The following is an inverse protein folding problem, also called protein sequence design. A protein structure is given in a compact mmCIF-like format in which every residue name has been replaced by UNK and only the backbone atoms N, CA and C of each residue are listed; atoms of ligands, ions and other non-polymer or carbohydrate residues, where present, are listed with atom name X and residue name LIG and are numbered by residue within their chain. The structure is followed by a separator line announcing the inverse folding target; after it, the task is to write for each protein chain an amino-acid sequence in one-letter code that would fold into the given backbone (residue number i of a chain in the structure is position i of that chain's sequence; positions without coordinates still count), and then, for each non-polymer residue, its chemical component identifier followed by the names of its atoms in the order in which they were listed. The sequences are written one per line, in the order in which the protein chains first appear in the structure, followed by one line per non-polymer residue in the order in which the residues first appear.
data_IF_356409072772
#
_entry.id   IF_356409072772
#
_cell.length_a   1.000
_cell.length_b   1.000
_cell.length_c   1.000
_cell.angle_alpha   90.00
_cell.angle_beta   90.00
_cell.angle_gamma   90.00
#
_symmetry.space_group_name_H-M   'P 1'
#
loop_
_entity.id
_entity.type
_entity.pdbx_description
1 polymer ?
#
# COMPACT_ATOMS: atom_id res chain seq x y z
N UNK A 1 0.52 -16.60 -5.06
CA UNK A 1 0.29 -15.87 -3.48
C UNK A 1 1.78 -15.69 -2.98
N UNK A 2 2.36 -14.60 -3.02
CA UNK A 2 3.59 -14.13 -2.30
C UNK A 2 3.43 -14.32 -0.37
N UNK A 3 3.98 -15.00 -0.39
CA UNK A 3 3.99 -14.75 1.43
C UNK A 3 5.44 -14.29 1.91
N UNK A 4 5.44 -13.81 2.74
CA UNK A 4 6.71 -12.50 3.17
C UNK A 4 7.23 -13.39 5.18
N UNK A 5 8.24 -14.24 5.34
CA UNK A 5 8.58 -14.28 6.72
C UNK A 5 8.90 -12.60 7.50
N UNK A 6 8.88 -12.14 8.15
CA UNK A 6 9.17 -11.28 8.81
C UNK A 6 9.45 -11.62 10.49
N UNK A 7 9.43 -12.40 10.91
CA UNK A 7 9.48 -13.01 12.00
C UNK A 7 11.74 -13.82 12.13
N UNK A 8 12.22 -13.44 11.16
CA UNK A 8 13.79 -13.83 11.36
C UNK A 8 14.45 -13.02 12.09
N UNK A 9 14.89 -13.60 13.07
CA UNK A 9 15.95 -12.99 14.04
C UNK A 9 17.55 -12.55 13.67
N UNK A 10 17.96 -13.41 12.89
CA UNK A 10 19.14 -12.46 11.94
C UNK A 10 19.30 -11.51 11.29
N UNK A 11 20.23 -11.13 11.38
CA UNK A 11 20.57 -10.19 10.22
C UNK A 11 20.19 -9.90 9.03
N UNK A 12 21.07 -11.43 8.53
CA UNK A 12 20.88 -11.91 7.57
C UNK A 12 19.69 -12.27 6.75
N UNK A 13 19.49 -12.80 7.85
CA UNK A 13 17.87 -13.56 7.59
C UNK A 13 18.19 -14.98 7.28
N UNK A 14 19.21 -15.77 7.57
CA UNK A 14 19.75 -17.23 7.03
C UNK A 14 19.14 -17.96 8.72
N UNK A 15 19.07 -17.84 9.40
CA UNK A 15 18.45 -18.72 10.30
C UNK A 15 16.85 -18.24 10.96
N UNK A 16 16.24 -18.83 11.69
CA UNK A 16 14.74 -19.42 11.95
C UNK A 16 14.85 -18.28 13.05
N UNK A 17 13.43 -17.84 13.62
CA UNK A 17 13.64 -16.85 14.85
C UNK A 17 13.49 -18.28 16.29
N UNK A 18 14.76 -17.36 17.00
CA UNK A 18 14.64 -18.07 18.51
C UNK A 18 13.49 -18.35 19.34
N UNK A 19 12.95 -17.55 19.34
CA UNK A 19 11.42 -17.53 19.89
C UNK A 19 10.49 -19.17 19.26
N UNK A 20 10.34 -20.25 19.89
CA UNK A 20 9.46 -21.39 19.39
C UNK A 20 8.06 -20.61 18.89
N UNK A 21 7.59 -19.89 18.91
CA UNK A 21 5.94 -19.70 18.14
C UNK A 21 6.68 -19.06 17.10
N UNK A 22 7.38 -18.07 17.28
CA UNK A 22 7.77 -17.48 15.91
C UNK A 22 8.58 -18.71 15.20
N UNK A 23 8.84 -19.34 15.29
CA UNK A 23 9.73 -20.59 14.50
C UNK A 23 8.62 -21.29 13.90
N UNK A 24 7.81 -21.24 14.47
CA UNK A 24 6.36 -22.47 14.51
C UNK A 24 5.56 -22.03 13.38
N UNK A 25 5.72 -21.24 13.58
CA UNK A 25 5.02 -19.87 12.24
C UNK A 25 5.47 -19.96 11.14
N UNK A 26 7.04 -19.82 10.74
CA UNK A 26 7.44 -19.78 9.75
C UNK A 26 7.44 -21.02 9.23
N UNK A 27 7.85 -22.23 10.13
CA UNK A 27 7.21 -23.63 9.51
C UNK A 27 6.69 -23.69 8.63
N UNK A 28 5.25 -23.68 9.45
CA UNK A 28 3.69 -23.55 8.85
C UNK A 28 3.92 -22.97 7.71
N UNK A 29 4.07 -21.79 7.53
CA UNK A 29 4.07 -20.63 6.41
C UNK A 29 5.05 -21.33 5.14
N UNK A 30 5.92 -21.68 5.73
CA UNK A 30 7.00 -22.97 4.34
C UNK A 30 5.87 -24.16 4.06
N UNK A 31 5.84 -24.80 5.15
CA UNK A 31 4.83 -26.13 4.75
C UNK A 31 4.08 -26.04 3.99
N UNK A 32 2.86 -24.39 4.19
CA UNK A 32 1.49 -24.30 3.09
C UNK A 32 1.70 -24.06 2.15
N UNK A 33 3.21 -23.36 1.59
CA UNK A 33 3.55 -22.99 0.66
C UNK A 33 3.77 -23.98 -0.13
N UNK A 34 4.48 -25.36 -0.11
CA UNK A 34 5.01 -26.35 -0.42
C UNK A 34 3.21 -27.19 -0.73
N UNK A 35 2.20 -27.52 0.35
CA UNK A 35 1.38 -28.20 0.38
C UNK A 35 0.34 -27.55 -0.74
N UNK A 36 0.02 -26.20 -0.72
CA UNK A 36 -0.55 -25.22 -1.76
C UNK A 36 0.09 -24.72 -2.89
N UNK A 37 1.20 -24.94 -3.34
CA UNK A 37 1.48 -24.37 -4.30
C UNK A 37 1.92 -23.42 -4.55
N UNK A 38 1.91 -22.25 -3.59
CA UNK A 38 2.38 -21.11 -3.83
C UNK A 38 3.69 -20.34 -3.22
N UNK A 39 4.25 -19.85 -3.88
CA UNK A 39 5.58 -19.02 -3.80
C UNK A 39 5.47 -18.28 -2.22
N UNK A 40 6.80 -18.77 -1.33
CA UNK A 40 7.46 -18.44 0.31
C UNK A 40 8.61 -17.77 -0.28
N UNK A 41 8.82 -16.45 0.23
CA UNK A 41 10.32 -16.04 0.54
C UNK A 41 10.31 -15.95 1.86
N UNK A 42 11.45 -17.26 1.91
CA UNK A 42 11.49 -17.73 3.15
C UNK A 42 12.91 -17.13 3.74
N UNK A 43 13.09 -17.46 4.64
CA UNK A 43 15.50 -17.40 5.32
C UNK A 43 15.89 -17.85 3.85
N UNK A 44 17.15 -17.30 3.87
CA UNK A 44 18.01 -17.54 2.55
C UNK A 44 17.49 -17.38 1.28
N UNK A 45 16.09 -17.05 0.93
CA UNK A 45 15.47 -16.61 -0.46
C UNK A 45 16.26 -15.63 -0.23
N UNK A 46 17.21 -15.42 -1.78
CA UNK A 46 17.42 -13.70 -2.12
C UNK A 46 16.61 -12.71 -2.47
N UNK A 47 15.50 -13.17 -2.67
CA UNK A 47 14.57 -12.48 -3.01
C UNK A 47 13.45 -12.30 -2.10
N UNK A 48 13.72 -12.73 -0.44
CA UNK A 48 13.24 -12.02 0.76
C UNK A 48 13.47 -10.73 0.95
N UNK A 49 12.36 -9.77 1.60
CA UNK A 49 11.94 -8.67 1.74
C UNK A 49 11.07 -8.10 2.92
N UNK A 50 11.19 -6.70 3.48
CA UNK A 50 9.91 -6.43 3.69
C UNK A 50 8.63 -6.58 2.36
N UNK A 51 7.55 -7.14 2.57
CA UNK A 51 6.67 -7.32 2.02
C UNK A 51 5.89 -6.18 1.12
N UNK A 52 6.06 -5.27 1.88
CA UNK A 52 5.58 -3.80 1.35
C UNK A 52 6.32 -3.50 0.14
N UNK A 53 7.42 -3.36 0.04
CA UNK A 53 9.03 -3.40 -0.86
C UNK A 53 9.11 -4.03 -1.53
N UNK A 54 9.07 -5.34 -0.83
CA UNK A 54 8.88 -6.94 -2.24
C UNK A 54 8.19 -6.77 -3.29
N UNK A 55 6.67 -6.83 -3.05
CA UNK A 55 5.77 -6.39 -3.75
C UNK A 55 5.55 -5.36 -4.95
N UNK A 56 6.11 -4.37 -4.02
CA UNK A 56 6.36 -3.41 -5.22
C UNK A 56 7.55 -3.12 -6.17
N UNK A 57 8.67 -3.53 -5.38
CA UNK A 57 9.85 -3.31 -6.48
C UNK A 57 9.68 -4.51 -7.91
N UNK A 58 8.48 -5.65 -7.42
CA UNK A 58 8.64 -6.99 -8.39
C UNK A 58 6.98 -6.81 -9.15
N UNK A 59 6.66 -5.42 -9.14
CA UNK A 59 5.23 -5.06 -9.81
C UNK A 59 4.59 -6.31 -9.95
N UNK A 60 4.30 -6.85 -8.40
CA UNK A 60 2.99 -8.09 -8.17
C UNK A 60 2.13 -6.94 -7.57
N UNK A 61 1.93 -5.81 -7.46
CA UNK A 61 1.03 -5.11 -7.26
C UNK A 61 1.22 -3.74 -8.09
N UNK A 62 -0.53 -3.79 -8.96
CA UNK A 62 -0.67 -2.64 -10.71
C UNK A 62 -1.85 -2.40 -10.25
N UNK A 63 -2.15 -1.22 -10.95
CA UNK A 63 -3.40 -0.08 -10.95
C UNK A 63 -4.44 -0.99 -11.24
N UNK A 64 -5.77 -0.79 -10.39
CA UNK A 64 -6.91 -1.62 -10.40
C UNK A 64 -6.83 -2.94 -9.97
N UNK A 65 -5.86 -3.33 -9.08
CA UNK A 65 -5.74 -4.45 -8.40
C UNK A 65 -6.16 -4.58 -6.58
N UNK A 66 -7.06 -5.87 -6.50
CA UNK A 66 -7.62 -5.81 -5.34
C UNK A 66 -6.77 -6.46 -4.06
N UNK A 67 -6.28 -5.70 -3.08
CA UNK A 67 -5.36 -6.22 -2.27
C UNK A 67 -5.96 -6.67 -0.73
N UNK A 68 -5.65 -7.76 -0.36
CA UNK A 68 -5.84 -7.93 1.07
C UNK A 68 -4.51 -8.88 1.63
N UNK A 69 -4.00 -8.34 2.78
CA UNK A 69 -3.02 -8.83 3.39
C UNK A 69 -3.08 -8.50 4.82
N UNK A 70 -2.09 -9.84 5.41
CA UNK A 70 -2.35 -9.66 7.29
C UNK A 70 -1.30 -8.58 7.75
N UNK A 71 -0.96 -7.30 6.82
CA UNK A 71 -0.81 -6.12 7.84
C UNK A 71 -1.35 -4.95 7.82
N UNK A 72 -1.85 -4.43 8.73
CA UNK A 72 -2.50 -2.95 9.19
C UNK A 72 -1.62 -1.69 7.77
N UNK A 73 -0.70 -1.61 7.29
CA UNK A 73 -0.53 -1.04 6.46
C UNK A 73 -0.14 -1.37 5.12
N UNK A 74 -1.36 -2.58 4.42
CA UNK A 74 -1.10 -2.88 3.29
C UNK A 74 -1.77 -1.72 2.36
N UNK A 75 -2.75 -0.77 3.08
CA UNK A 75 -3.19 0.45 2.39
C UNK A 75 -2.49 1.20 1.36
N UNK A 76 -0.98 1.05 2.01
CA UNK A 76 0.40 1.48 0.96
C UNK A 76 0.12 1.11 -0.47
N UNK A 77 -0.18 0.38 -0.70
CA UNK A 77 -0.13 -0.44 -2.44
C UNK A 77 -1.31 0.25 -2.92
N UNK A 78 -2.18 1.30 -2.54
CA UNK A 78 -2.68 2.67 -3.13
C UNK A 78 -1.82 3.54 -3.55
N UNK A 79 -1.03 3.66 -3.19
CA UNK A 79 0.35 4.89 -3.93
C UNK A 79 0.27 4.09 -5.32
N UNK A 80 0.32 2.94 -6.16
CA UNK A 80 0.20 2.19 -7.37
C UNK A 80 -1.54 2.50 -7.87
N UNK A 81 -2.18 2.76 -7.20
CA UNK A 81 -3.58 2.72 -7.96
C UNK A 81 -4.22 1.78 -7.90
N UNK A 82 -3.93 0.47 -6.59
CA UNK A 82 -4.20 -0.67 -6.23
C UNK A 82 -5.34 -0.48 -4.88
N UNK A 83 -6.74 -1.12 -4.96
CA UNK A 83 -7.37 -0.85 -3.72
C UNK A 83 -6.95 -1.78 -2.60
N UNK A 84 -6.14 -1.22 -1.72
CA UNK A 84 -5.85 -2.01 -0.32
C UNK A 84 -6.11 -1.81 1.10
N UNK A 85 -6.08 -2.93 1.40
CA UNK A 85 -6.69 -3.13 2.96
C UNK A 85 -5.68 -4.37 3.65
N UNK A 86 -5.46 -3.94 5.00
CA UNK A 86 -5.44 -4.94 6.12
C UNK A 86 -6.33 -6.18 6.79
N UNK A 87 -6.34 -7.16 6.43
CA UNK A 87 -7.26 -8.32 6.98
C UNK A 87 -6.63 -9.39 7.79
N UNK A 88 -7.54 -9.16 8.99
CA UNK A 88 -7.12 -10.33 10.09
C UNK A 88 -7.01 -12.17 9.57
N UNK A 89 -6.57 -12.39 10.59
CA UNK A 89 -5.76 -14.01 10.29
C UNK A 89 -6.96 -14.71 9.91
N UNK A 90 -8.17 -14.55 10.44
CA UNK A 90 -9.79 -15.52 10.31
C UNK A 90 -9.86 -15.20 8.88
N UNK A 91 -9.88 -13.64 8.13
CA UNK A 91 -10.16 -13.55 7.02
C UNK A 91 -9.28 -13.73 6.35
N UNK A 92 -7.84 -13.90 6.08
CA UNK A 92 -6.91 -14.41 5.46
C UNK A 92 -7.31 -16.41 4.97
N UNK A 93 -7.48 -16.79 6.04
CA UNK A 93 -8.18 -18.51 6.47
C UNK A 93 -9.48 -18.41 5.50
N UNK A 94 -10.28 -17.62 5.65
CA UNK A 94 -11.40 -17.46 4.51
C UNK A 94 -11.54 -17.63 3.43
N UNK A 95 -10.75 -16.10 3.15
CA UNK A 95 -10.54 -15.84 1.54
C UNK A 95 -9.46 -16.97 0.86
N UNK A 96 -8.35 -17.41 1.38
CA UNK A 96 -7.74 -18.70 0.69
C UNK A 96 -8.70 -20.18 0.80
N UNK A 97 -9.51 -20.31 1.48
CA UNK A 97 -10.30 -21.54 1.43
C UNK A 97 -11.60 -21.15 0.45
N UNK A 98 -12.17 -19.97 0.21
CA UNK A 98 -13.34 -19.43 -0.51
C UNK A 98 -13.00 -18.76 -1.31
N UNK A 99 -11.89 -18.07 -2.03
CA UNK A 99 -11.63 -16.98 -2.98
C UNK A 99 -12.62 -15.51 -2.74
N UNK A 100 -13.15 -15.45 -1.38
CA UNK A 100 -13.87 -14.36 -1.17
C UNK A 100 -13.72 -13.90 -0.01
N UNK A 101 -13.82 -12.66 -0.29
CA UNK A 101 -13.99 -11.87 1.06
C UNK A 101 -15.30 -11.10 1.77
N UNK A 102 -15.74 -10.84 3.26
CA UNK A 102 -17.12 -10.32 3.26
C UNK A 102 -16.40 -8.69 3.43
N UNK A 103 -16.93 -7.88 3.11
CA UNK A 103 -16.17 -6.54 3.15
C UNK A 103 -17.58 -5.65 3.55
N UNK A 104 -17.34 -4.37 4.51
CA UNK A 104 -18.44 -3.38 4.22
C UNK A 104 -18.27 -2.08 3.27
N UNK A 105 -19.04 -2.08 2.73
CA UNK A 105 -18.76 -1.03 2.20
C UNK A 105 -17.94 0.82 2.65
N UNK A 106 -17.01 0.82 2.09
CA UNK A 106 -16.20 2.25 2.51
C UNK A 106 -17.02 3.36 1.91
N UNK A 107 -17.35 4.23 2.70
CA UNK A 107 -16.79 5.83 2.43
C UNK A 107 -16.08 6.07 1.91
N UNK A 108 -16.18 6.72 0.53
CA UNK A 108 -15.40 7.51 -0.14
C UNK A 108 -14.58 9.26 0.45
N UNK A 109 -13.71 9.37 0.93
CA UNK A 109 -13.26 10.53 1.17
C UNK A 109 -12.02 11.02 0.98
N UNK A 110 -12.07 12.52 0.00
CA UNK A 110 -10.87 13.02 -0.80
C UNK A 110 -10.58 13.81 -0.04
N UNK A 111 -9.28 13.67 0.19
CA UNK A 111 -8.06 14.96 1.28
C UNK A 111 -7.10 15.35 -0.39
N UNK A 112 -7.37 16.48 -0.60
CA UNK A 112 -6.80 17.56 -1.82
C UNK A 112 -5.58 18.32 -0.73
N UNK A 113 -4.35 18.22 -1.60
CA UNK A 113 -3.34 18.70 -0.79
C UNK A 113 -2.54 19.80 -1.64
N UNK A 114 -2.82 21.11 -1.11
CA UNK A 114 -2.17 22.45 -2.17
C UNK A 114 -1.28 22.98 -1.42
N UNK A 115 -0.57 24.34 -2.38
CA UNK A 115 0.29 24.91 -1.60
C UNK A 115 1.27 24.67 -1.91
N UNK A 116 2.46 25.23 -1.48
CA UNK A 116 3.93 24.76 -1.92
C UNK A 116 4.29 24.20 -0.98
N UNK A 117 5.39 23.26 -1.38
CA UNK A 117 5.81 22.16 -0.31
C UNK A 117 7.47 22.77 -0.12
N UNK A 118 7.97 23.09 1.22
CA UNK A 118 9.21 23.42 1.30
C UNK A 118 10.88 22.50 0.76
N UNK A 119 11.82 23.05 0.79
CA UNK A 119 12.72 21.71 0.27
C UNK A 119 13.30 21.12 1.12
N UNK A 120 12.61 21.00 2.49
CA UNK A 120 13.32 20.05 3.66
C UNK A 120 12.52 19.68 3.85
N UNK A 121 10.70 19.50 3.35
CA UNK A 121 9.88 19.04 3.74
C UNK A 121 9.28 17.81 3.04
N UNK A 122 9.34 16.61 3.68
CA UNK A 122 9.04 15.14 3.40
C UNK A 122 7.63 14.52 3.30
N UNK A 123 7.25 13.97 2.40
CA UNK A 123 6.13 13.11 2.47
C UNK A 123 5.72 12.18 3.84
N UNK A 124 6.71 12.06 4.95
CA UNK A 124 6.35 11.91 6.00
C UNK A 124 5.69 12.92 6.73
N UNK A 125 6.29 14.46 6.64
CA UNK A 125 5.60 15.47 7.14
C UNK A 125 4.49 15.60 6.94
N UNK A 126 4.28 15.97 5.23
CA UNK A 126 2.78 15.74 4.98
C UNK A 126 1.77 14.99 5.44
N UNK A 127 2.02 14.01 5.64
CA UNK A 127 1.22 12.70 5.83
C UNK A 127 0.78 13.25 7.46
N UNK A 128 2.16 13.28 8.44
CA UNK A 128 1.93 13.61 9.67
C UNK A 128 1.39 14.96 9.89
N UNK A 129 1.25 15.88 9.08
CA UNK A 129 0.72 17.20 8.71
C UNK A 129 -1.18 16.88 9.02
N UNK A 130 -1.01 16.07 7.90
CA UNK A 130 -2.70 15.24 7.42
C UNK A 130 -3.37 14.73 8.68
N UNK A 131 -2.42 13.83 9.68
CA UNK A 131 -3.42 13.29 10.74
C UNK A 131 -3.73 14.25 11.66
N UNK A 132 -2.27 15.10 12.15
CA UNK A 132 -2.49 16.46 13.12
C UNK A 132 -4.18 17.10 12.62
N UNK A 133 -3.87 17.33 11.11
CA UNK A 133 -5.39 18.37 10.69
C UNK A 133 -7.03 17.39 11.21
N UNK A 134 -6.75 15.73 10.85
CA UNK A 134 -8.03 15.08 10.71
C UNK A 134 -7.91 14.31 12.20
N UNK A 135 -7.15 14.35 13.12
CA UNK A 135 -7.11 13.41 13.76
C UNK A 135 -7.33 12.04 13.71
N UNK A 136 -6.51 11.08 14.81
CA UNK A 136 -6.53 10.07 14.99
C UNK A 136 -7.96 8.91 14.29
N UNK A 137 -8.80 9.49 14.13
CA UNK A 137 -10.02 9.07 14.04
C UNK A 137 -10.42 9.79 12.73
N UNK A 138 -9.97 10.36 12.42
CA UNK A 138 -10.83 11.30 11.18
C UNK A 138 -10.99 10.53 9.63
N UNK A 139 -10.26 9.97 9.25
CA UNK A 139 -10.32 8.53 8.31
C UNK A 139 -11.34 7.59 8.71
N UNK A 140 -12.10 7.20 9.65
CA UNK A 140 -12.36 6.35 10.27
C UNK A 140 -13.85 5.78 9.13
N UNK A 141 -13.42 4.25 8.28
CA UNK A 141 -14.95 3.47 8.14
C UNK A 141 -14.75 4.28 6.19
N UNK A 142 -13.39 5.18 6.00
CA UNK A 142 -13.34 5.83 4.48
C UNK A 142 -12.59 4.67 4.02
N UNK A 143 -12.09 5.00 2.82
CA UNK A 143 -11.34 4.72 1.55
C UNK A 143 -10.87 5.99 1.43
N UNK A 144 -9.73 6.13 1.28
CA UNK A 144 -9.18 7.92 1.32
C UNK A 144 -8.62 8.16 -0.12
N UNK A 145 -8.94 9.12 -1.22
CA UNK A 145 -7.98 9.36 -2.21
C UNK A 145 -7.47 10.74 -1.86
N UNK A 146 -6.05 10.25 -1.81
CA UNK A 146 -5.12 11.77 -2.02
C UNK A 146 -5.21 12.40 -3.26
N UNK A 147 -4.89 13.53 -3.47
CA UNK A 147 -5.18 14.05 -4.70
C UNK A 147 -4.24 15.63 -4.45
N UNK A 148 -4.45 16.01 -5.39
CA UNK A 148 -3.93 17.51 -5.76
C UNK A 148 -2.75 17.81 -6.11
N UNK A 149 -1.95 19.34 -6.26
CA UNK A 149 -0.65 19.31 -6.97
C UNK A 149 0.53 18.85 -6.20
N UNK A 150 0.25 19.02 -4.92
CA UNK A 150 1.22 18.31 -4.07
C UNK A 150 1.08 16.84 -4.17
N UNK A 151 0.62 15.96 -4.15
CA UNK A 151 0.18 14.65 -4.57
C UNK A 151 0.50 14.16 -5.72
N UNK A 152 0.40 15.26 -7.15
CA UNK A 152 0.55 14.93 -8.63
C UNK A 152 2.20 14.88 -8.27
N UNK A 153 2.97 15.95 -7.92
CA UNK A 153 4.04 16.27 -7.67
C UNK A 153 5.34 14.77 -7.21
N UNK A 154 4.89 14.57 -5.95
CA UNK A 154 5.28 13.27 -5.15
C UNK A 154 5.83 12.14 -6.35
N UNK A 155 7.25 11.54 -5.66
CA UNK A 155 7.62 10.40 -6.42
C UNK A 155 6.60 9.27 -6.40
N UNK A 156 7.05 8.44 -6.25
CA UNK A 156 5.95 7.19 -6.07
C UNK A 156 6.58 6.35 -4.82
N UNK A 157 7.73 6.66 -4.26
CA UNK A 157 8.43 6.15 -3.04
C UNK A 157 7.63 7.18 -1.78
N UNK A 158 7.42 8.60 -2.22
CA UNK A 158 7.13 9.04 -1.44
C UNK A 158 5.67 8.98 -1.43
N UNK A 159 4.61 8.92 -2.35
CA UNK A 159 3.06 8.56 -2.21
C UNK A 159 3.08 6.77 -1.49
N UNK A 160 4.40 5.66 -1.40
CA UNK A 160 4.03 4.83 -0.70
C UNK A 160 3.78 5.37 0.63
N UNK A 161 5.01 6.22 1.01
CA UNK A 161 4.92 6.73 2.54
C UNK A 161 3.47 7.26 3.02
N UNK A 162 3.13 7.68 2.23
CA UNK A 162 1.86 8.82 2.27
C UNK A 162 0.59 7.86 2.34
N UNK A 163 0.72 6.84 1.78
CA UNK A 163 -0.78 5.79 1.60
C UNK A 163 -0.09 4.83 2.66
N UNK A 164 0.66 4.50 3.24
CA UNK A 164 1.02 3.65 4.05
C UNK A 164 0.94 4.35 5.29
N UNK A 165 0.86 5.49 5.74
CA UNK A 165 0.67 6.11 7.39
C UNK A 165 -0.83 6.71 7.20
N UNK A 166 -1.92 6.57 6.32
CA UNK A 166 -2.89 6.76 6.10
C UNK A 166 -3.73 6.14 7.37
N UNK A 167 -3.25 4.70 7.40
CA UNK A 167 -3.66 4.21 8.51
C UNK A 167 -3.39 4.52 9.96
N UNK A 168 -2.66 5.73 10.12
CA UNK A 168 -2.91 6.56 11.37
C UNK A 168 -3.71 7.45 11.76
N UNK A 169 -4.33 7.73 10.50
CA UNK A 169 -5.98 8.38 10.79
C UNK A 169 -6.76 7.85 11.22
N UNK A 170 -6.96 6.41 10.68
CA UNK A 170 -7.68 5.30 10.66
C UNK A 170 -8.09 4.99 9.69
N UNK A 171 -7.87 5.48 8.57
CA UNK A 171 -8.00 4.85 6.97
C UNK A 171 -8.32 3.75 6.81
N UNK A 172 -8.98 2.60 6.27
CA UNK A 172 -9.30 1.37 5.87
C UNK A 172 -8.39 1.34 4.94
N UNK A 173 -8.39 2.02 3.68
CA UNK A 173 -7.59 1.90 2.47
C UNK A 173 -7.52 3.80 1.75
N UNK A 174 -6.11 3.54 1.57
CA UNK A 174 -5.92 4.57 0.97
C UNK A 174 -5.69 4.04 -0.96
N UNK A 175 -5.96 5.57 -1.48
CA UNK A 175 -5.81 5.60 -3.03
C UNK A 175 -4.87 7.02 -3.69
N UNK A 176 -4.19 6.62 -4.66
CA UNK A 176 -3.70 7.72 -5.34
C UNK A 176 -4.03 7.49 -6.60
N UNK A 177 -4.72 8.30 -7.84
CA UNK A 177 -4.59 7.67 -9.27
C UNK A 177 -3.63 7.63 -9.86
N UNK A 178 -3.24 6.17 -10.71
CA UNK A 178 -1.99 6.21 -11.24
C UNK A 178 -1.79 7.29 -11.87
N UNK A 179 -0.78 7.63 -12.24
CA UNK A 179 -0.35 8.68 -13.49
C UNK A 179 0.95 7.54 -14.36
N UNK A 180 1.68 8.60 -14.79
CA UNK A 180 2.77 8.49 -15.62
C UNK A 180 4.55 8.38 -14.77
N UNK A 181 4.09 8.35 -13.98
CA UNK A 181 5.08 8.33 -12.96
C UNK A 181 5.12 6.89 -12.06
N UNK A 182 3.48 6.63 -12.52
CA UNK A 182 3.20 5.06 -11.63
C UNK A 182 3.81 4.42 -12.73
N UNK A 183 3.01 4.77 -13.93
CA UNK A 183 3.61 3.74 -15.23
C UNK A 183 5.19 3.72 -15.32
N UNK A 184 6.22 4.58 -15.45
CA UNK A 184 7.41 4.52 -15.74
C UNK A 184 8.28 3.70 -14.01
N UNK A 185 7.91 3.86 -13.34
CA UNK A 185 8.25 3.01 -12.10
C UNK A 185 8.05 1.51 -12.31
N UNK A 186 6.93 0.99 -13.19
CA UNK A 186 6.58 -0.58 -13.08
C UNK A 186 7.29 -1.14 -14.54
N UNK A 187 7.12 -0.57 -15.30
CA UNK A 187 7.68 -0.47 -16.88
C UNK A 187 9.07 -1.56 -16.26
N UNK A 188 9.09 -2.67 -17.17
CA UNK A 188 10.57 -3.54 -17.20
C UNK A 188 10.44 -4.50 -16.02
N UNK A 189 9.67 -4.33 -14.81
CA UNK A 189 10.02 -5.20 -13.61
C UNK A 189 9.48 -6.45 -13.85
N UNK A 190 9.84 -7.26 -12.85
CA UNK A 190 9.66 -8.66 -13.10
C UNK A 190 8.13 -9.01 -13.45
N UNK A 191 7.06 -8.57 -13.05
CA UNK A 191 5.97 -9.05 -13.03
C UNK A 191 5.18 -8.00 -13.67
N UNK A 192 5.40 -6.88 -14.13
CA UNK A 192 5.07 -6.32 -14.71
C UNK A 192 4.27 -6.48 -16.03
N UNK A 193 3.24 -6.47 -17.13
CA UNK A 193 2.76 -6.92 -18.20
C UNK A 193 4.08 -6.05 -19.57
N UNK A 194 4.30 -7.08 -20.55
CA UNK A 194 5.11 -6.60 -21.02
C UNK A 194 4.53 -6.89 -22.74
N UNK A 195 5.17 -5.89 -23.91
CA UNK A 195 4.99 -5.91 -24.91
C UNK A 195 3.42 -5.66 -25.41
N UNK A 196 2.49 -6.20 -25.69
CA UNK A 196 0.68 -5.60 -26.25
C UNK A 196 0.02 -5.16 -24.99
N UNK A 197 0.77 -6.23 -24.12
CA UNK A 197 -0.19 -6.28 -22.80
C UNK A 197 0.17 -5.14 -22.01
N UNK A 198 1.46 -4.70 -21.99
CA UNK A 198 1.49 -3.22 -21.15
C UNK A 198 0.94 -2.36 -22.00
N UNK A 199 0.78 -2.06 -23.07
CA UNK A 199 0.14 -1.45 -23.79
C UNK A 199 -1.11 -0.79 -23.43
N UNK A 200 -2.07 -2.17 -23.61
CA UNK A 200 -3.25 -2.41 -23.04
C UNK A 200 -3.96 -1.83 -21.32
N UNK A 201 -2.58 -2.20 -20.68
CA UNK A 201 -2.70 -2.34 -19.28
C UNK A 201 -2.56 -1.02 -18.93
N UNK A 202 -1.89 0.02 -19.66
CA UNK A 202 -1.55 1.40 -19.42
C UNK A 202 -2.71 2.16 -19.97
N UNK A 203 -3.24 1.83 -20.95
CA UNK A 203 -4.36 2.76 -21.33
C UNK A 203 -5.76 2.09 -20.55
N UNK A 204 -5.76 0.92 -19.87
CA UNK A 204 -7.04 1.09 -18.81
C UNK A 204 -6.60 1.66 -17.64
N UNK A 205 -5.15 1.48 -17.16
CA UNK A 205 -5.25 2.04 -15.70
C UNK A 205 -5.38 4.04 -16.33
N UNK A 206 -4.93 4.15 -17.11
CA UNK A 206 -5.54 5.54 -17.57
C UNK A 206 -6.95 5.93 -17.15
N UNK A 207 -7.93 5.16 -17.39
CA UNK A 207 -9.17 5.16 -16.90
C UNK A 207 -9.57 5.70 -15.65
N UNK A 208 -8.65 5.04 -14.48
CA UNK A 208 -8.54 4.38 -13.15
C UNK A 208 -8.34 5.51 -12.51
N UNK A 209 -9.41 6.74 -12.57
CA UNK A 209 -9.34 7.60 -11.97
C UNK A 209 -10.63 8.44 -11.65
N UNK A 210 -10.82 8.77 -10.62
CA UNK A 210 -12.08 9.61 -10.37
C UNK A 210 -12.36 10.87 -11.37
N UNK A 211 -13.68 10.27 -12.16
CA UNK A 211 -14.49 11.90 -12.79
C UNK A 211 -14.39 12.98 -12.40
N UNK A 212 -14.14 14.27 -12.81
CA UNK A 212 -14.48 15.44 -12.50
C UNK A 212 -15.54 15.88 -11.47
N UNK A 213 -16.84 15.26 -11.66
CA UNK A 213 -18.00 15.18 -10.94
C UNK A 213 -18.39 14.28 -9.91
N UNK A 214 -17.26 13.52 -9.66
CA UNK A 214 -17.57 12.31 -8.69
C UNK A 214 -17.73 12.92 -7.08
N UNK A 215 -18.78 12.38 -6.59
CA UNK A 215 -19.40 12.72 -5.22
C UNK A 215 -18.38 11.94 -4.52
N UNK A 216 -17.99 12.79 -3.51
CA UNK A 216 -17.60 11.97 -2.66
C UNK A 216 -18.13 12.08 -0.93
N UNK A 217 -18.45 11.06 -0.07
CA UNK A 217 -19.53 11.39 1.52
C UNK A 217 -18.31 12.36 2.38
N UNK A 218 -17.11 12.73 1.91
CA UNK A 218 -16.17 13.58 2.70
C UNK A 218 -14.95 14.22 1.40
N UNK A 219 -14.93 15.95 1.82
CA UNK A 219 -14.15 16.25 1.48
C UNK A 219 -13.34 17.41 1.90
N UNK A 220 -12.10 17.07 2.60
CA UNK A 220 -11.05 17.80 2.87
C UNK A 220 -10.30 18.74 1.97
N UNK A 221 -9.68 19.94 1.92
CA UNK A 221 -8.93 20.65 1.12
C UNK A 221 -7.24 20.80 2.47
N UNK A 222 -6.44 20.90 2.59
CA UNK A 222 -5.37 21.06 3.21
C UNK A 222 -4.09 22.14 2.59
N UNK A 223 -4.22 22.89 2.53
CA UNK A 223 -2.70 23.98 2.54
C UNK A 223 -1.32 23.44 3.04
N UNK A 224 -0.28 22.85 2.67
CA UNK A 224 0.97 22.79 3.06
C UNK A 224 1.76 23.81 3.21
N UNK A 225 1.60 24.96 2.71
CA UNK A 225 2.39 26.56 2.23
C UNK A 225 3.09 26.49 3.67
N UNK A 226 4.11 26.91 3.97
CA UNK A 226 5.03 27.06 5.45
C UNK A 226 4.91 26.52 6.02
N UNK A 227 4.79 24.72 5.95
CA UNK A 227 4.74 23.70 6.23
C UNK A 227 5.99 23.44 6.72
N UNK A 228 7.33 23.36 8.03
CA UNK A 228 8.45 22.63 8.53
C UNK A 228 8.23 21.12 8.70
N UNK A 229 9.66 20.94 8.59
CA UNK A 229 9.69 19.19 9.23
C UNK A 229 9.40 18.75 10.65
N UNK A 230 8.52 17.93 10.76
CA UNK A 230 7.85 17.73 11.95
C UNK A 230 8.98 16.36 12.97
N UNK A 231 8.34 16.89 13.90
CA UNK A 231 9.21 15.97 15.50
C UNK A 231 7.73 14.67 15.69
N UNK A 232 7.90 14.23 15.82
CA UNK A 232 6.61 13.27 16.79
C UNK A 232 6.95 12.18 17.37
N UNK A 233 6.58 12.10 18.82
CA UNK A 233 7.08 11.15 19.84
C UNK A 233 5.90 10.04 19.94
#
# INVERSE_FOLDING_TARGET
MCIRDSNSSAPDRTEFPAEENACTQVKYLIKNGSDFGFEVLNNGNPKQGIEHVVMVERSKVLPGMQIGAGDSHTAMYGALGAVAYGIGTSDIYHYLATSTLRYKKLKNMRVRVTGARGKTVTAKDIILFIVKKLGAGGCTGHCVEFCGPVISDLSVEERLTLCNMAVECAARSSIIASDQKVFDYLEGREFAPKGETWSKAVEFWKTLKSDEEALFDKEVEIDITGLEPSVTW
#
